data_IF_573552624477
#
_entry.id   IF_573552624477
#
_cell.length_a   1.000
_cell.length_b   1.000
_cell.length_c   1.000
_cell.angle_alpha   90.00
_cell.angle_beta   90.00
_cell.angle_gamma   90.00
#
_symmetry.space_group_name_H-M   'P 1'
#
loop_
_entity.id
_entity.type
_entity.pdbx_description
1 polymer ?
#
# COMPACT_ATOMS: atom_id res chain seq x y z
N UNK A 1 -18.42 -8.52 15.85
CA UNK A 1 -17.17 -9.60 15.68
C UNK A 1 -18.02 -10.76 14.75
N UNK A 2 -17.67 -10.29 13.73
CA UNK A 2 -18.02 -11.56 12.70
C UNK A 2 -17.83 -12.73 13.27
N UNK A 3 -18.89 -13.99 12.95
CA UNK A 3 -18.57 -15.42 13.21
C UNK A 3 -18.22 -16.10 11.88
N UNK A 4 -17.30 -15.59 10.95
CA UNK A 4 -16.79 -15.71 10.40
C UNK A 4 -15.47 -15.33 10.13
N UNK A 5 -14.61 -16.00 10.45
CA UNK A 5 -13.15 -15.67 10.89
C UNK A 5 -12.40 -16.36 8.94
N UNK A 6 -11.92 -15.27 8.38
CA UNK A 6 -11.57 -15.86 7.05
C UNK A 6 -9.94 -16.72 7.25
N UNK A 7 -10.09 -17.90 6.91
CA UNK A 7 -9.27 -18.96 6.81
C UNK A 7 -8.31 -18.48 5.96
N UNK A 8 -7.25 -17.81 6.11
CA UNK A 8 -5.89 -17.68 5.42
C UNK A 8 -5.47 -18.56 4.46
N UNK A 9 -5.57 -19.76 5.20
CA UNK A 9 -4.98 -21.27 4.49
C UNK A 9 -5.48 -21.49 2.45
N UNK A 10 -6.62 -20.64 2.57
CA UNK A 10 -7.59 -21.00 1.46
C UNK A 10 -7.13 -20.37 0.14
N UNK A 11 -6.44 -19.27 0.52
CA UNK A 11 -5.54 -18.47 -0.72
C UNK A 11 -4.13 -17.86 -0.22
N UNK A 12 -3.13 -18.22 -0.56
CA UNK A 12 -1.64 -17.34 -0.41
C UNK A 12 -1.66 -16.53 -1.62
N UNK A 13 -1.40 -15.49 -1.70
CA UNK A 13 -0.58 -14.66 -2.77
C UNK A 13 0.84 -14.50 -3.06
N UNK A 14 0.80 -14.49 -4.15
CA UNK A 14 2.57 -14.97 -4.76
C UNK A 14 2.41 -12.85 -4.10
N UNK A 15 1.94 -12.08 -4.65
CA UNK A 15 1.90 -10.69 -4.31
C UNK A 15 1.02 -9.94 -3.19
N UNK A 16 1.29 -9.09 -2.82
CA UNK A 16 0.12 -8.79 -1.92
C UNK A 16 0.48 -6.62 -2.25
N UNK A 17 -0.94 -6.27 -2.38
CA UNK A 17 -0.43 -4.94 -2.54
C UNK A 17 -1.17 -4.16 -1.76
N UNK A 18 -0.82 -3.37 -1.13
CA UNK A 18 -0.82 -2.36 0.22
C UNK A 18 -1.02 -1.28 -0.05
N UNK A 19 -2.53 -0.06 -0.47
CA UNK A 19 -2.63 0.61 -0.99
C UNK A 19 -3.51 1.32 0.30
N UNK A 20 -3.19 1.87 1.20
CA UNK A 20 -3.68 2.73 2.57
C UNK A 20 -3.14 4.38 2.74
N UNK A 21 -3.71 4.76 3.50
CA UNK A 21 -3.53 6.36 3.12
C UNK A 21 -4.60 7.61 2.77
N UNK A 22 -4.72 7.45 1.59
CA UNK A 22 -6.03 8.28 0.94
C UNK A 22 -6.66 8.67 1.76
N UNK A 23 -7.33 8.20 2.74
CA UNK A 23 -8.46 8.42 3.38
C UNK A 23 -8.50 8.77 4.98
N UNK A 24 -7.02 8.53 5.68
CA UNK A 24 -6.41 8.96 6.37
C UNK A 24 -5.54 10.14 6.49
N UNK A 25 -5.22 10.80 5.32
CA UNK A 25 -4.37 12.26 5.13
C UNK A 25 -5.78 12.94 4.33
N UNK A 26 -6.84 12.95 3.98
CA UNK A 26 -8.03 13.35 3.20
C UNK A 26 -8.15 14.81 4.07
N UNK A 27 -8.41 14.60 5.24
CA UNK A 27 -7.62 15.92 6.14
C UNK A 27 -6.64 16.25 6.57
N UNK A 28 -5.37 16.46 6.32
CA UNK A 28 -4.43 16.87 6.99
C UNK A 28 -3.82 17.58 8.48
N UNK A 29 -5.21 18.16 8.33
CA UNK A 29 -5.32 18.81 9.92
C UNK A 29 -5.91 17.86 10.88
N UNK A 30 -6.33 16.99 10.60
CA UNK A 30 -6.42 15.92 11.27
C UNK A 30 -5.29 14.50 11.27
N UNK A 31 -4.79 14.99 10.41
CA UNK A 31 -3.89 13.57 10.20
C UNK A 31 -3.10 13.00 10.64
N UNK A 32 -2.56 12.09 11.96
CA UNK A 32 -1.47 11.61 13.12
C UNK A 32 -0.86 10.58 12.68
N UNK A 33 1.00 10.91 11.97
CA UNK A 33 1.74 9.95 11.55
C UNK A 33 2.28 9.04 12.70
N UNK A 34 1.94 9.02 14.16
CA UNK A 34 2.74 8.08 14.60
C UNK A 34 1.30 7.23 14.85
N UNK A 35 -0.07 7.48 14.90
CA UNK A 35 -1.00 6.68 14.68
C UNK A 35 -0.99 6.10 13.79
N UNK A 36 -0.87 6.39 12.06
CA UNK A 36 -0.62 5.74 11.21
C UNK A 36 0.02 4.99 10.76
N UNK A 37 1.57 5.07 11.12
CA UNK A 37 3.00 4.00 11.49
C UNK A 37 1.97 3.05 12.26
N UNK A 38 1.86 3.23 13.71
CA UNK A 38 1.63 2.00 14.12
C UNK A 38 0.50 1.11 14.35
N UNK A 39 -0.55 1.64 13.86
CA UNK A 39 -1.62 0.62 13.18
C UNK A 39 -1.23 0.28 11.31
N UNK A 40 -0.30 1.20 10.51
CA UNK A 40 0.18 -0.21 9.59
C UNK A 40 1.34 -0.71 9.82
N UNK A 41 2.32 -1.26 11.01
CA UNK A 41 2.93 -1.96 11.66
C UNK A 41 1.78 -2.81 12.46
N UNK A 42 0.98 -2.66 12.55
CA UNK A 42 0.17 -3.96 12.99
C UNK A 42 -0.90 -4.89 11.95
N UNK A 43 -0.99 -3.89 10.69
CA UNK A 43 -1.63 -4.79 9.89
C UNK A 43 -0.47 -5.22 8.87
N UNK A 44 0.74 -4.92 9.34
CA UNK A 44 2.15 -5.89 8.30
C UNK A 44 2.05 -6.44 9.29
N UNK A 45 2.20 -6.72 10.80
CA UNK A 45 2.48 -7.97 11.73
C UNK A 45 1.92 -9.38 11.08
N UNK A 46 0.16 -8.76 11.08
CA UNK A 46 -0.54 -9.40 10.50
C UNK A 46 -0.43 -10.46 9.46
N UNK A 47 -0.20 -9.44 8.44
CA UNK A 47 0.59 -9.60 7.25
C UNK A 47 1.42 -10.92 6.77
N UNK A 48 2.33 -10.67 7.44
CA UNK A 48 3.57 -10.86 7.56
C UNK A 48 3.59 -12.77 8.15
N UNK A 49 2.88 -12.52 9.39
CA UNK A 49 2.51 -13.59 9.95
C UNK A 49 1.85 -15.03 9.30
N UNK A 50 0.58 -14.27 8.90
CA UNK A 50 0.03 -15.23 7.94
C UNK A 50 0.44 -15.69 6.57
N UNK A 51 1.26 -14.80 5.88
CA UNK A 51 1.87 -15.15 4.47
C UNK A 51 3.17 -14.83 4.54
N UNK A 52 4.24 -15.34 5.41
CA UNK A 52 5.41 -15.18 5.55
C UNK A 52 6.42 -15.41 4.29
N UNK A 53 6.09 -15.80 2.65
CA UNK A 53 6.48 -15.59 1.67
C UNK A 53 6.09 -15.28 0.60
N UNK A 54 5.03 -14.27 0.79
CA UNK A 54 4.25 -12.90 0.25
C UNK A 54 5.66 -12.26 -0.35
N UNK A 55 5.16 -11.79 -1.42
CA UNK A 55 6.20 -10.65 -1.83
C UNK A 55 4.96 -9.13 -1.40
N UNK A 56 5.26 -8.05 -0.49
CA UNK A 56 4.82 -7.07 -0.46
C UNK A 56 5.01 -5.71 -0.85
N UNK A 57 3.75 -5.06 -1.47
CA UNK A 57 4.24 -4.09 -2.35
C UNK A 57 2.80 -3.21 -1.33
N UNK A 58 3.79 -1.71 -0.55
CA UNK A 58 3.53 -1.06 -0.33
C UNK A 58 3.23 0.45 -1.19
N UNK A 59 1.96 0.91 -1.63
CA UNK A 59 1.48 1.94 -2.71
C UNK A 59 1.16 2.99 -1.76
N UNK A 60 1.66 4.13 -2.49
CA UNK A 60 0.87 5.52 -2.22
C UNK A 60 -0.33 5.76 -3.92
N UNK A 61 -1.50 6.34 -3.49
CA UNK A 61 -2.70 5.94 -4.03
C UNK A 61 -2.57 7.28 -5.33
N UNK A 62 -2.96 7.52 -6.41
CA UNK A 62 -2.74 8.56 -7.05
C UNK A 62 -3.54 10.06 -6.80
N UNK A 63 -4.39 9.56 -6.08
CA UNK A 63 -5.09 10.57 -5.25
C UNK A 63 -4.56 10.83 -4.19
N UNK A 64 -3.54 11.01 -3.98
CA UNK A 64 -2.56 11.86 -2.92
C UNK A 64 -1.85 12.81 -3.35
N UNK A 65 -2.35 14.26 -2.41
CA UNK A 65 -1.36 15.51 -3.14
C UNK A 65 -0.44 15.53 -2.09
N UNK A 66 0.77 16.84 -2.66
CA UNK A 66 1.71 16.83 -2.59
C UNK A 66 2.15 16.42 -0.75
N UNK A 67 1.17 17.30 -0.21
CA UNK A 67 1.39 17.38 1.20
C UNK A 67 1.13 15.65 2.00
N UNK A 68 0.19 15.22 1.49
CA UNK A 68 0.06 13.86 1.91
C UNK A 68 0.78 12.82 1.72
N UNK A 69 1.00 12.94 0.61
CA UNK A 69 2.48 12.29 0.35
C UNK A 69 3.87 12.87 1.12
N UNK A 70 4.52 13.80 1.29
CA UNK A 70 5.45 14.19 2.04
C UNK A 70 5.32 13.76 3.60
N UNK A 71 4.26 13.41 4.20
CA UNK A 71 3.40 12.80 5.46
C UNK A 71 3.83 11.42 5.36
N UNK A 72 3.03 10.51 4.26
CA UNK A 72 3.02 9.28 4.32
C UNK A 72 4.31 8.92 3.50
N UNK A 73 4.99 8.89 2.70
CA UNK A 73 6.29 8.13 2.43
C UNK A 73 7.49 7.95 2.64
N UNK A 74 7.93 8.74 3.83
CA UNK A 74 8.82 8.86 4.78
C UNK A 74 8.44 7.46 5.80
N UNK A 75 7.42 7.29 6.11
CA UNK A 75 6.33 6.45 6.94
C UNK A 75 6.95 5.14 6.47
N UNK A 76 6.27 5.01 5.26
CA UNK A 76 6.28 3.78 4.13
C UNK A 76 7.73 3.14 3.85
N UNK A 77 8.62 4.00 3.92
CA UNK A 77 10.10 4.00 3.74
C UNK A 77 10.59 3.02 4.90
N UNK A 78 10.05 3.92 5.78
CA UNK A 78 10.61 3.28 7.12
C UNK A 78 9.78 2.17 7.47
N UNK A 79 9.38 1.60 6.83
CA UNK A 79 8.52 0.49 6.79
C UNK A 79 8.85 -0.51 6.58
N UNK A 80 9.13 -0.52 5.07
CA UNK A 80 10.09 -1.11 3.79
C UNK A 80 10.85 -1.78 4.79
N UNK A 81 12.05 -0.31 4.76
CA UNK A 81 13.19 -0.97 5.38
C UNK A 81 13.20 -1.78 6.25
N UNK A 82 12.48 -1.80 7.55
CA UNK A 82 12.41 -2.42 8.87
C UNK A 82 11.82 -3.66 8.43
N UNK A 83 10.92 -3.81 7.66
CA UNK A 83 10.56 -5.39 7.51
C UNK A 83 11.68 -6.13 6.81
N UNK A 84 12.06 -5.53 5.30
CA UNK A 84 12.95 -5.79 4.44
C UNK A 84 14.94 -6.74 5.43
N UNK A 85 15.14 -5.69 5.98
CA UNK A 85 17.01 -6.25 6.68
C UNK A 85 16.25 -6.74 8.27
N UNK A 86 15.13 -6.41 8.96
CA UNK A 86 14.86 -7.19 10.21
C UNK A 86 14.08 -8.61 10.14
N UNK A 87 12.96 -8.62 9.59
CA UNK A 87 11.75 -9.85 9.13
C UNK A 87 12.29 -10.41 7.86
N UNK A 88 13.03 -10.11 6.50
CA UNK A 88 13.83 -10.84 5.79
C UNK A 88 12.60 -11.29 4.54
N UNK A 89 11.55 -10.24 5.12
CA UNK A 89 10.28 -10.18 3.88
C UNK A 89 10.80 -9.56 2.75
N UNK A 90 10.30 -9.77 1.92
CA UNK A 90 10.31 -8.96 0.37
C UNK A 90 9.57 -7.75 0.72
N UNK A 91 9.45 -6.46 0.36
CA UNK A 91 9.02 -5.52 0.70
C UNK A 91 9.25 -4.36 -0.32
N UNK A 92 8.78 -4.21 -1.31
CA UNK A 92 8.72 -3.00 -1.92
C UNK A 92 7.73 -1.65 -1.71
N UNK A 93 8.37 -0.91 -2.51
CA UNK A 93 7.23 0.63 -2.72
C UNK A 93 7.09 0.34 -3.98
N UNK A 94 5.62 1.35 -4.02
CA UNK A 94 5.26 1.41 -5.61
C UNK A 94 4.70 2.92 -5.34
N UNK A 95 5.12 4.13 -5.79
CA UNK A 95 4.33 5.27 -6.12
C UNK A 95 3.44 5.56 -7.24
N UNK A 96 2.20 5.91 -6.96
CA UNK A 96 1.77 6.31 -8.59
C UNK A 96 1.57 7.89 -8.92
N UNK A 97 1.84 7.74 -9.66
CA UNK A 97 1.90 9.24 -10.61
C UNK A 97 0.55 10.36 -9.96
N UNK A 98 0.93 11.07 -8.96
CA UNK A 98 -0.28 11.88 -8.51
C UNK A 98 -1.35 12.51 -9.57
N UNK A 99 -2.73 11.72 -9.61
CA UNK A 99 -3.59 12.91 -10.76
C UNK A 99 -5.01 13.36 -9.77
N UNK A 100 -5.21 14.12 -10.53
CA UNK A 100 -6.65 14.75 -9.94
C UNK A 100 -8.22 13.49 -10.24
N UNK A 101 -8.57 13.09 -9.71
CA UNK A 101 -10.11 12.37 -9.75
C UNK A 101 -10.61 12.51 -10.79
N UNK A 102 -11.00 11.93 -12.23
CA UNK A 102 -12.68 12.44 -13.10
C UNK A 102 -13.42 11.91 -12.71
N UNK A 103 -13.57 10.51 -12.04
CA UNK A 103 -14.63 9.75 -12.21
C UNK A 103 -15.71 10.33 -10.59
N UNK A 104 -16.90 9.64 -10.47
CA UNK A 104 -17.56 9.42 -9.61
C UNK A 104 -16.44 10.11 -8.17
N UNK A 105 -17.03 10.76 -7.41
CA UNK A 105 -15.95 11.89 -5.75
C UNK A 105 -15.18 11.48 -6.00
N UNK A 106 -14.89 12.59 -7.31
CA UNK A 106 -13.06 12.39 -7.15
C UNK A 106 -12.18 11.60 -7.45
N UNK A 107 -12.85 10.16 -7.43
CA UNK A 107 -11.84 8.89 -7.75
C UNK A 107 -11.96 8.95 -9.18
N UNK A 108 -10.49 8.19 -9.43
CA UNK A 108 -10.08 7.92 -10.69
C UNK A 108 -10.83 7.02 -11.63
N UNK A 109 -10.86 8.03 -13.15
CA UNK A 109 -11.93 7.68 -13.82
C UNK A 109 -11.15 6.04 -14.86
N UNK A 110 -12.50 5.49 -15.46
CA UNK A 110 -11.73 4.16 -16.00
C UNK A 110 -10.53 4.80 -16.95
N UNK A 111 -10.24 5.56 -17.71
CA UNK A 111 -8.97 6.06 -18.18
C UNK A 111 -7.78 5.95 -17.31
N UNK A 112 -7.88 6.94 -16.35
CA UNK A 112 -7.48 6.46 -15.12
C UNK A 112 -6.95 5.47 -14.53
N UNK A 113 -7.67 4.80 -14.07
CA UNK A 113 -7.18 3.50 -13.48
C UNK A 113 -6.75 2.60 -15.04
N UNK A 114 -6.57 2.59 -16.21
CA UNK A 114 -6.14 2.11 -17.08
C UNK A 114 -4.92 2.53 -17.22
N UNK A 115 -4.31 3.86 -17.33
CA UNK A 115 -2.78 4.34 -16.97
C UNK A 115 -2.24 3.97 -15.92
N UNK A 116 -3.41 4.09 -14.87
CA UNK A 116 -2.39 3.34 -13.73
C UNK A 116 -1.81 1.86 -13.67
N UNK A 117 -2.41 0.93 -14.37
CA UNK A 117 -2.25 -0.19 -14.46
C UNK A 117 -1.16 -0.70 -15.61
N UNK A 118 -0.94 0.68 -16.72
CA UNK A 118 -0.12 0.56 -17.54
C UNK A 118 1.41 1.14 -16.67
N UNK A 119 1.73 2.03 -15.52
CA UNK A 119 2.61 2.13 -14.84
C UNK A 119 2.52 0.87 -13.87
N UNK A 120 1.70 0.52 -13.07
CA UNK A 120 2.15 -0.66 -12.24
C UNK A 120 2.79 -2.09 -12.84
N UNK A 121 2.74 -2.17 -14.02
CA UNK A 121 2.69 -4.08 -14.79
C UNK A 121 3.95 -3.66 -14.63
N UNK A 122 4.86 -2.92 -15.32
CA UNK A 122 5.55 -3.25 -15.72
C UNK A 122 6.90 -3.52 -14.14
N UNK A 123 6.52 -2.85 -13.52
CA UNK A 123 7.03 -2.72 -11.95
C UNK A 123 6.89 -4.38 -11.44
N UNK A 124 5.67 -4.54 -11.78
CA UNK A 124 5.53 -6.12 -11.26
C UNK A 124 6.08 -7.40 -11.97
N UNK A 125 6.17 -7.04 -12.95
CA UNK A 125 6.85 -7.86 -13.98
C UNK A 125 8.21 -8.14 -13.07
N UNK A 126 8.54 -6.80 -13.41
CA UNK A 126 10.31 -6.85 -12.87
C UNK A 126 10.41 -7.60 -11.24
N UNK A 127 9.64 -7.65 -10.59
CA UNK A 127 9.71 -8.06 -9.26
C UNK A 127 9.22 -9.36 -9.04
N UNK A 128 8.55 -9.80 -10.49
CA UNK A 128 8.37 -11.55 -10.31
C UNK A 128 9.62 -12.49 -10.99
N UNK A 129 10.36 -11.55 -11.84
CA UNK A 129 11.49 -12.20 -12.96
C UNK A 129 12.59 -12.20 -11.31
N UNK A 130 12.79 -12.21 -10.43
CA UNK A 130 13.52 -12.18 -9.53
C UNK A 130 13.20 -13.61 -8.15
#
# INVERSE_FOLDING_TARGET
DSPHQWDFSKFTPDVLFINLGTNDTWEMSSFNAEKYERNFRKLMNSVTAHYPKTTIVLLTGSMMGPEALAAVKPILDKIQKDYTTTKKQLVYRFDFTPVAGEGADWHPSSAQQEAMSKELIPFVKKILEK
#
